data_IF_049296064881
#
_entry.id   IF_049296064881
#
_cell.length_a   1.000
_cell.length_b   1.000
_cell.length_c   1.000
_cell.angle_alpha   90.00
_cell.angle_beta   90.00
_cell.angle_gamma   90.00
#
_symmetry.space_group_name_H-M   'P 1'
#
loop_
_entity.id
_entity.type
_entity.pdbx_description
1 polymer ?
#
# COMPACT_ATOMS: atom_id res chain seq x y z
N UNK A 1 4.17 12.14 20.99
CA UNK A 1 4.09 11.13 20.42
C UNK A 1 5.02 10.85 18.69
N UNK A 2 5.60 10.32 18.73
CA UNK A 2 6.26 10.23 17.36
C UNK A 2 5.06 9.43 16.00
N UNK A 3 4.88 10.85 15.35
CA UNK A 3 4.02 10.22 14.20
C UNK A 3 5.06 10.44 12.65
N UNK A 4 5.05 9.05 11.93
CA UNK A 4 5.74 9.18 10.60
C UNK A 4 5.18 7.92 9.73
N UNK A 5 5.92 7.86 8.64
CA UNK A 5 5.24 6.75 7.66
C UNK A 5 6.30 6.31 7.12
N UNK A 6 6.51 4.63 7.12
CA UNK A 6 7.13 3.51 6.65
C UNK A 6 6.75 3.71 5.30
N UNK A 7 7.79 3.54 4.33
CA UNK A 7 7.80 2.48 2.98
C UNK A 7 9.08 1.58 2.93
N UNK A 8 8.34 0.07 2.60
CA UNK A 8 9.39 -1.21 2.65
C UNK A 8 9.30 -0.98 0.76
N UNK A 9 10.80 -1.10 0.48
CA UNK A 9 10.96 -1.26 -0.96
C UNK A 9 12.10 -2.47 -1.13
N UNK A 10 12.02 -2.76 -1.52
CA UNK A 10 12.99 -4.74 -1.95
C UNK A 10 12.67 -4.50 -3.50
N UNK A 11 14.17 -4.11 -4.25
CA UNK A 11 14.00 -4.28 -5.65
C UNK A 11 14.25 -5.54 -5.69
N UNK A 12 13.30 -5.93 -7.49
CA UNK A 12 13.94 -7.13 -7.95
C UNK A 12 14.18 -7.06 -9.26
N UNK A 13 14.46 -8.25 -10.44
CA UNK A 13 15.46 -8.07 -10.99
C UNK A 13 14.34 -7.00 -12.74
N UNK A 14 13.42 -6.89 -12.05
CA UNK A 14 12.76 -5.91 -13.33
C UNK A 14 12.38 -4.45 -13.02
N UNK A 15 11.85 -4.29 -11.70
CA UNK A 15 11.20 -3.12 -10.91
C UNK A 15 12.31 -2.44 -9.67
N UNK A 16 12.60 -1.16 -10.10
CA UNK A 16 13.32 -0.37 -9.01
C UNK A 16 12.26 0.09 -7.62
N UNK A 17 11.54 -0.44 -6.78
CA UNK A 17 11.09 -0.30 -5.48
C UNK A 17 11.97 1.32 -5.10
N UNK A 18 13.05 1.18 -4.56
CA UNK A 18 13.32 2.49 -4.58
C UNK A 18 13.48 3.33 -4.67
N UNK A 19 13.58 3.40 -6.50
CA UNK A 19 13.06 4.78 -6.97
C UNK A 19 11.56 4.75 -7.05
N UNK A 20 10.49 4.13 -6.67
CA UNK A 20 9.11 4.40 -6.65
C UNK A 20 8.64 5.07 -5.10
N UNK A 21 9.95 4.79 -4.04
CA UNK A 21 9.51 4.97 -3.20
C UNK A 21 10.35 6.40 -2.68
N UNK A 22 11.57 6.86 -3.40
CA UNK A 22 12.03 8.40 -3.13
C UNK A 22 10.48 9.00 -4.31
N UNK A 23 9.90 8.29 -5.23
CA UNK A 23 8.88 9.64 -6.08
C UNK A 23 7.80 9.48 -4.91
N UNK A 24 7.48 8.58 -4.56
CA UNK A 24 6.39 8.52 -3.02
C UNK A 24 6.63 9.58 -1.75
N UNK A 25 8.14 9.61 -1.60
CA UNK A 25 8.24 10.38 -0.37
C UNK A 25 8.50 11.94 -1.01
N UNK A 26 8.78 12.48 -2.28
CA UNK A 26 8.67 13.38 -2.67
C UNK A 26 6.91 14.38 -2.75
N UNK A 27 6.45 13.10 -2.98
CA UNK A 27 4.36 13.41 -3.16
C UNK A 27 4.08 13.76 -1.92
N UNK A 28 4.73 13.09 -1.03
CA UNK A 28 4.35 12.98 0.44
C UNK A 28 5.08 14.82 1.22
N UNK A 29 6.07 14.73 0.87
CA UNK A 29 6.36 16.64 1.15
C UNK A 29 6.41 17.72 0.43
N UNK A 30 5.55 17.12 -0.94
CA UNK A 30 5.06 18.42 -1.60
C UNK A 30 3.62 18.82 -1.07
N UNK A 31 2.95 17.82 -0.43
CA UNK A 31 1.82 18.38 0.06
C UNK A 31 1.49 18.31 1.91
N UNK A 32 2.55 17.77 2.51
CA UNK A 32 3.14 17.86 4.04
C UNK A 32 4.37 17.83 4.54
N UNK A 33 5.02 19.26 4.22
CA UNK A 33 6.30 18.94 4.17
C UNK A 33 7.79 18.70 5.49
N UNK A 34 6.21 18.63 6.37
CA UNK A 34 7.29 18.23 7.79
C UNK A 34 6.70 17.17 8.51
N UNK A 35 6.37 15.71 7.11
CA UNK A 35 6.24 14.82 7.14
C UNK A 35 7.30 14.01 7.55
N UNK A 36 7.89 13.33 8.82
CA UNK A 36 8.85 12.07 8.85
C UNK A 36 8.65 11.06 8.25
N UNK A 37 9.58 10.60 7.06
CA UNK A 37 9.25 9.64 6.09
C UNK A 37 10.66 8.35 6.16
N UNK A 38 10.54 6.91 6.77
CA UNK A 38 11.29 6.54 6.65
C UNK A 38 11.33 5.09 5.93
N UNK A 39 12.28 4.66 5.05
CA UNK A 39 12.69 3.78 4.44
C UNK A 39 13.25 2.86 4.89
N UNK A 40 12.50 1.34 4.51
CA UNK A 40 12.52 -0.08 5.19
C UNK A 40 12.99 -0.87 3.96
N UNK A 41 14.80 -0.76 3.78
CA UNK A 41 15.20 -1.59 2.90
C UNK A 41 16.63 -2.35 2.81
N UNK A 42 17.08 -2.95 2.05
CA UNK A 42 18.77 -3.97 1.93
C UNK A 42 19.03 -3.08 0.84
N UNK A 43 18.23 -2.38 -0.30
CA UNK A 43 19.18 -2.08 -1.37
C UNK A 43 19.72 -0.83 -1.21
N UNK A 44 20.76 -0.72 -2.36
CA UNK A 44 21.17 0.82 -2.20
C UNK A 44 19.83 2.25 -2.43
N UNK A 45 20.37 2.93 -1.77
CA UNK A 45 19.73 4.54 -1.58
C UNK A 45 20.13 5.45 -1.73
N UNK A 46 20.29 6.12 -3.14
CA UNK A 46 21.38 7.46 -3.43
C UNK A 46 20.30 8.36 -3.43
N UNK A 47 19.11 8.33 -2.93
CA UNK A 47 18.63 9.57 -2.48
C UNK A 47 18.73 9.93 -1.02
N UNK A 48 18.68 11.67 -0.67
CA UNK A 48 18.82 12.02 0.53
C UNK A 48 17.82 12.95 1.06
N UNK A 49 16.38 12.12 1.53
CA UNK A 49 15.01 12.55 1.33
C UNK A 49 14.33 11.86 2.30
N UNK A 50 15.20 10.59 2.70
CA UNK A 50 14.25 10.09 3.89
C UNK A 50 14.86 10.32 5.29
N UNK A 51 14.22 10.67 7.00
CA UNK A 51 14.53 10.62 7.64
C UNK A 51 15.76 9.44 8.27
N UNK A 52 14.93 8.38 7.69
CA UNK A 52 15.67 7.24 8.41
C UNK A 52 15.34 6.53 7.25
N UNK A 53 17.10 5.20 7.10
CA UNK A 53 16.87 4.44 6.19
C UNK A 53 17.30 3.17 7.17
N UNK A 54 16.68 1.84 6.88
CA UNK A 54 16.55 0.52 7.70
C UNK A 54 16.53 -0.56 7.41
N UNK A 55 17.54 -1.01 7.74
CA UNK A 55 17.28 -2.58 7.15
C UNK A 55 16.68 -3.35 7.45
N UNK A 56 15.76 -4.80 6.60
CA UNK A 56 15.11 -5.43 6.62
C UNK A 56 15.49 -6.07 7.77
N UNK A 57 15.07 -6.59 8.97
CA UNK A 57 15.22 -7.49 10.02
C UNK A 57 15.20 -8.83 9.43
N UNK A 58 16.07 -9.63 10.08
CA UNK A 58 15.99 -11.10 9.66
C UNK A 58 15.67 -11.85 8.59
N UNK A 59 16.82 -11.84 7.63
CA UNK A 59 17.08 -12.44 6.27
C UNK A 59 16.55 -13.79 5.96
N UNK A 60 15.21 -13.95 6.56
CA UNK A 60 15.06 -15.36 6.25
C UNK A 60 13.74 -15.53 5.22
N UNK A 61 13.64 -14.79 4.70
CA UNK A 61 12.69 -14.55 4.03
C UNK A 61 13.24 -14.09 2.25
N UNK A 62 14.50 -13.64 2.05
CA UNK A 62 14.81 -13.28 0.92
C UNK A 62 15.39 -13.69 -0.05
N UNK A 63 14.65 -15.31 -0.68
CA UNK A 63 15.13 -15.93 -1.69
C UNK A 63 13.95 -15.69 -2.89
N UNK A 64 12.55 -15.69 -2.43
CA UNK A 64 11.73 -15.10 -3.18
C UNK A 64 11.46 -13.72 -4.01
N UNK A 65 11.70 -13.66 -5.68
CA UNK A 65 10.97 -12.29 -6.18
C UNK A 65 9.94 -11.75 -6.07
N UNK A 66 8.98 -12.37 -5.34
CA UNK A 66 8.38 -11.87 -4.76
C UNK A 66 8.48 -11.43 -2.98
N UNK A 67 9.42 -10.52 -2.87
CA UNK A 67 9.14 -9.96 -1.59
C UNK A 67 8.63 -9.46 -0.60
N UNK A 68 6.92 -9.86 -0.81
CA UNK A 68 5.92 -9.28 0.12
C UNK A 68 5.47 -9.84 1.45
N UNK A 69 6.62 -11.31 1.63
CA UNK A 69 5.95 -12.16 2.76
C UNK A 69 7.27 -11.21 3.73
N UNK A 70 8.04 -9.61 3.64
CA UNK A 70 8.33 -8.99 4.43
C UNK A 70 7.29 -7.69 5.13
N UNK A 71 6.34 -7.96 4.25
CA UNK A 71 5.81 -6.94 4.86
C UNK A 71 4.71 -6.44 6.05
N UNK A 72 4.50 -7.51 7.05
CA UNK A 72 4.38 -7.20 8.26
C UNK A 72 5.71 -7.26 9.39
N UNK A 73 7.10 -6.71 8.71
CA UNK A 73 8.14 -6.55 9.71
C UNK A 73 8.06 -4.98 10.12
N UNK A 74 7.37 -4.24 8.87
CA UNK A 74 7.22 -2.83 9.32
C UNK A 74 7.28 -2.70 10.77
N UNK A 75 6.00 -3.05 11.29
CA UNK A 75 5.83 -2.75 12.36
C UNK A 75 6.98 -3.19 13.74
N UNK A 76 7.77 -4.09 13.40
CA UNK A 76 8.64 -4.20 14.45
C UNK A 76 9.93 -3.51 14.04
N UNK A 77 10.21 -3.02 12.70
CA UNK A 77 11.19 -1.53 12.56
C UNK A 77 11.11 -0.41 12.79
N UNK A 78 9.59 -0.08 12.55
CA UNK A 78 9.42 1.81 12.64
C UNK A 78 9.40 2.03 13.87
N UNK A 79 10.42 3.60 13.25
CA UNK A 79 11.13 3.94 14.45
C UNK A 79 10.07 5.33 15.02
N UNK A 80 8.42 5.12 14.71
CA UNK A 80 7.47 5.83 15.06
C UNK A 80 6.55 4.95 16.05
N UNK A 81 5.64 5.29 16.87
CA UNK A 81 4.75 5.03 17.73
C UNK A 81 3.74 5.08 16.90
N UNK A 82 3.59 6.08 15.92
CA UNK A 82 2.06 5.77 15.35
C UNK A 82 2.83 6.06 13.93
N UNK A 83 2.46 5.12 12.88
CA UNK A 83 3.10 4.42 11.53
C UNK A 83 1.70 4.29 10.46
N UNK A 84 2.17 5.01 9.43
CA UNK A 84 0.89 5.03 8.04
C UNK A 84 2.23 4.39 7.34
N UNK A 85 1.55 3.36 6.58
CA UNK A 85 2.41 2.84 5.51
C UNK A 85 1.55 2.67 4.39
N UNK A 86 2.43 3.15 3.27
CA UNK A 86 2.07 2.68 1.86
C UNK A 86 2.67 1.89 1.25
N UNK A 87 1.96 1.45 0.12
CA UNK A 87 2.75 0.35 -0.88
C UNK A 87 3.68 1.84 -1.50
N UNK A 88 5.01 1.85 -2.41
CA UNK A 88 5.46 2.40 -2.59
C UNK A 88 5.34 2.85 -4.32
N UNK A 89 4.42 2.28 -5.29
CA UNK A 89 3.89 2.30 -6.43
C UNK A 89 2.52 3.25 -6.23
N UNK A 90 2.86 3.74 -4.98
CA UNK A 90 1.48 4.93 -4.67
C UNK A 90 2.18 6.70 -5.26
N UNK A 91 1.44 7.59 -4.97
CA UNK A 91 1.87 9.03 -5.19
C UNK A 91 0.82 9.68 -4.31
N UNK A 92 0.66 10.75 -3.41
CA UNK A 92 0.33 11.37 -2.62
C UNK A 92 -0.18 12.70 -3.08
N UNK A 93 -1.08 12.84 -3.23
CA UNK A 93 -1.53 14.32 -4.34
C UNK A 93 -2.38 15.78 -3.54
N UNK A 94 -2.72 14.90 -1.95
CA UNK A 94 -3.38 15.95 -1.12
C UNK A 94 -2.70 15.70 0.33
N UNK A 95 -2.87 16.69 0.77
CA UNK A 95 -2.24 17.05 2.05
C UNK A 95 -3.17 15.60 3.17
N UNK A 96 -2.00 14.97 3.87
CA UNK A 96 -2.63 14.07 4.64
C UNK A 96 -3.15 13.85 5.99
N UNK A 97 -2.55 15.34 6.83
CA UNK A 97 -2.07 15.56 8.20
C UNK A 97 -3.71 15.39 8.69
N UNK A 98 -4.65 15.28 8.21
CA UNK A 98 -5.82 14.94 8.79
C UNK A 98 -5.91 13.48 9.38
N UNK A 99 -4.72 12.63 8.75
CA UNK A 99 -5.05 11.40 9.06
C UNK A 99 -4.63 10.98 10.46
N UNK A 100 -3.45 11.81 10.97
CA UNK A 100 -2.86 12.14 12.71
C UNK A 100 -4.09 12.50 13.29
N UNK A 101 -4.74 13.60 13.20
CA UNK A 101 -6.00 13.98 14.18
C UNK A 101 -7.12 13.10 14.22
N UNK A 102 -7.22 12.18 13.33
CA UNK A 102 -8.28 10.57 13.09
C UNK A 102 -7.52 9.97 13.57
N UNK A 103 -6.69 9.57 14.48
CA UNK A 103 -5.71 8.11 14.26
C UNK A 103 -6.41 7.26 15.18
N UNK A 104 -6.24 5.67 14.78
CA UNK A 104 -6.50 4.87 15.63
C UNK A 104 -5.76 3.72 15.55
N UNK A 105 -5.83 2.84 16.65
CA UNK A 105 -4.70 1.99 16.70
C UNK A 105 -4.41 0.77 15.78
N UNK A 106 -5.37 0.34 15.30
CA UNK A 106 -5.15 -0.06 13.49
C UNK A 106 -5.55 0.32 12.54
N UNK A 107 -5.98 0.76 11.75
CA UNK A 107 -6.80 1.01 10.54
C UNK A 107 -6.29 0.40 8.75
N UNK A 108 -6.88 -0.58 8.29
CA UNK A 108 -6.86 -0.83 7.09
C UNK A 108 -7.76 -0.22 6.19
N UNK A 109 -7.72 0.24 4.25
CA UNK A 109 -8.39 0.52 3.66
C UNK A 109 -9.73 -0.79 3.49
N UNK A 110 -10.55 -0.52 3.73
CA UNK A 110 -11.76 -1.21 3.06
C UNK A 110 -12.45 -1.15 1.49
N UNK A 111 -12.29 0.44 0.95
CA UNK A 111 -12.75 0.33 -0.39
C UNK A 111 -11.68 1.50 -0.80
N UNK A 112 -11.37 1.35 -2.80
CA UNK A 112 -10.89 2.03 -3.54
C UNK A 112 -11.78 2.63 -4.24
N UNK A 113 -10.97 3.80 -4.88
CA UNK A 113 -12.16 4.86 -6.03
C UNK A 113 -11.31 4.34 -7.36
N UNK A 114 -11.88 4.30 -8.72
CA UNK A 114 -11.87 4.67 -9.95
C UNK A 114 -10.43 5.78 -10.41
N UNK A 115 -10.35 5.82 -11.46
CA UNK A 115 -9.36 7.13 -11.65
C UNK A 115 -10.86 8.07 -11.86
N UNK A 116 -12.05 8.04 -12.05
CA UNK A 116 -13.13 8.98 -12.07
C UNK A 116 -13.65 9.25 -10.80
N UNK A 117 -12.62 9.03 -9.42
CA UNK A 117 -13.03 9.12 -7.75
C UNK A 117 -14.35 8.08 -7.50
N UNK A 118 -14.41 7.60 -8.46
CA UNK A 118 -15.65 6.43 -8.09
C UNK A 118 -15.75 5.83 -7.47
N UNK A 119 -16.38 4.95 -6.08
CA UNK A 119 -16.19 3.79 -5.13
C UNK A 119 -16.46 2.55 -6.34
N UNK A 120 -15.47 1.95 -6.18
CA UNK A 120 -15.44 0.69 -6.73
C UNK A 120 -15.90 -0.80 -6.66
N UNK A 121 -17.40 -1.17 -7.65
CA UNK A 121 -18.12 -1.80 -6.95
C UNK A 121 -18.47 -2.74 -7.64
N UNK A 122 -17.12 -3.44 -8.29
CA UNK A 122 -16.83 -4.65 -8.92
C UNK A 122 -16.40 -5.52 -8.24
N UNK A 123 -16.72 -6.81 -7.89
CA UNK A 123 -16.12 -7.67 -7.02
C UNK A 123 -15.87 -8.86 -7.57
N UNK A 124 -15.73 -8.82 -8.96
CA UNK A 124 -14.88 -9.64 -9.72
C UNK A 124 -13.48 -10.06 -8.71
N UNK A 125 -12.56 -9.29 -8.94
CA UNK A 125 -11.19 -8.81 -8.56
C UNK A 125 -11.37 -9.46 -6.53
N UNK A 126 -12.57 -9.65 -5.52
CA UNK A 126 -12.37 -9.91 -4.33
C UNK A 126 -13.26 -10.65 -4.35
N UNK A 127 -13.25 -11.93 -5.15
CA UNK A 127 -14.05 -13.39 -4.94
C UNK A 127 -13.77 -13.78 -3.95
N UNK A 128 -12.19 -14.16 -3.58
CA UNK A 128 -11.54 -14.73 -2.48
C UNK A 128 -12.38 -14.51 -1.10
N UNK A 129 -12.39 -13.29 -1.03
CA UNK A 129 -12.96 -12.53 0.04
C UNK A 129 -14.42 -12.69 0.38
N UNK A 130 -15.38 -12.78 -0.62
CA UNK A 130 -16.61 -12.99 -0.95
C UNK A 130 -17.08 -14.72 -0.32
N UNK A 131 -16.43 -15.03 -1.21
CA UNK A 131 -16.48 -16.69 -1.51
C UNK A 131 -16.55 -17.13 0.65
N UNK A 132 -15.54 -16.86 0.88
CA UNK A 132 -14.76 -17.06 2.11
C UNK A 132 -15.21 -16.57 3.46
N UNK A 133 -16.19 -15.33 3.44
CA UNK A 133 -16.57 -14.50 4.53
C UNK A 133 -15.19 -13.95 5.10
N UNK A 134 -14.58 -13.32 4.13
CA UNK A 134 -13.58 -12.49 4.25
C UNK A 134 -13.76 -11.52 4.63
N UNK A 135 -13.36 -10.38 5.68
CA UNK A 135 -13.85 -9.02 5.21
C UNK A 135 -12.93 -8.58 4.29
N UNK A 136 -13.27 -7.33 3.93
CA UNK A 136 -12.69 -6.96 2.30
C UNK A 136 -11.67 -6.04 2.97
N UNK A 137 -10.45 -5.97 2.50
CA UNK A 137 -8.92 -4.98 3.27
C UNK A 137 -7.88 -5.31 1.70
N UNK A 138 -7.78 -3.74 1.78
CA UNK A 138 -6.70 -3.62 1.18
C UNK A 138 -5.69 -3.03 1.53
N UNK A 139 -4.71 -3.52 1.07
CA UNK A 139 -2.86 -3.45 2.51
C UNK A 139 -1.87 -2.59 1.96
N UNK A 140 -2.43 -1.73 0.64
CA UNK A 140 -1.98 -0.66 -0.22
C UNK A 140 -1.61 0.54 0.75
N UNK A 141 -2.35 0.78 1.50
CA UNK A 141 -2.46 2.17 2.61
C UNK A 141 -2.89 1.68 4.34
N UNK A 142 -2.30 1.67 5.28
CA UNK A 142 -2.80 1.01 6.45
C UNK A 142 -2.06 1.92 7.46
N UNK A 143 -2.43 2.09 8.69
CA UNK A 143 -1.90 3.16 9.50
C UNK A 143 -2.23 1.80 11.02
N UNK A 144 -1.15 1.94 12.04
CA UNK A 144 -1.13 1.36 13.21
C UNK A 144 -0.35 2.11 14.52
N UNK A 145 -1.11 2.03 15.92
CA UNK A 145 0.31 2.47 16.56
C UNK A 145 1.04 1.33 16.89
N UNK A 146 1.98 1.99 17.71
CA UNK A 146 2.67 0.33 18.58
C UNK A 146 1.64 0.26 20.08
N UNK A 147 0.90 -0.49 19.94
CA UNK A 147 -0.20 -1.14 21.45
C UNK A 147 0.17 -2.21 21.19
N UNK A 148 -0.58 -3.34 22.53
CA UNK A 148 -0.69 -4.41 22.90
C UNK A 148 -1.67 -5.46 21.60
N UNK A 149 -2.60 -4.74 21.26
CA UNK A 149 -3.67 -5.33 20.64
C UNK A 149 -2.80 -5.51 19.08
N UNK A 150 -2.27 -3.99 18.88
CA UNK A 150 -1.38 -4.12 17.45
C UNK A 150 -0.15 -5.08 17.44
N UNK A 151 0.36 -5.34 18.24
CA UNK A 151 1.39 -6.59 18.61
C UNK A 151 0.97 -8.17 18.08
N UNK A 152 -0.20 -7.84 19.19
CA UNK A 152 -1.16 -9.75 18.81
C UNK A 152 -1.08 -9.75 17.52
N UNK A 153 -1.42 -8.65 17.04
CA UNK A 153 -2.18 -8.47 15.36
C UNK A 153 -0.79 -9.14 14.08
N UNK A 154 0.34 -8.38 14.59
CA UNK A 154 1.49 -8.30 13.78
C UNK A 154 1.61 -9.42 13.69
N UNK A 155 2.21 -10.49 15.33
CA UNK A 155 2.54 -11.66 15.67
C UNK A 155 1.72 -12.82 14.50
N UNK A 156 0.50 -12.49 14.87
CA UNK A 156 -0.27 -13.53 14.24
C UNK A 156 -0.36 -13.51 12.61
N UNK A 157 -0.14 -12.30 11.78
CA UNK A 157 -0.23 -12.16 10.39
C UNK A 157 1.74 -12.31 10.34
N UNK A 158 2.57 -12.48 11.11
CA UNK A 158 3.66 -13.10 10.47
C UNK A 158 3.53 -14.58 10.34
N UNK A 159 3.13 -15.21 11.45
CA UNK A 159 2.45 -17.02 11.86
C UNK A 159 1.79 -17.17 10.57
N UNK A 160 0.64 -16.39 9.71
CA UNK A 160 -0.28 -16.54 8.84
C UNK A 160 0.84 -16.59 7.57
N UNK A 161 1.60 -15.20 7.05
CA UNK A 161 2.31 -15.54 6.16
C UNK A 161 3.84 -16.60 5.91
N UNK A 162 3.56 -16.58 7.35
CA UNK A 162 4.95 -17.63 7.10
C UNK A 162 4.52 -19.51 6.54
N UNK A 163 2.81 -19.46 6.97
CA UNK A 163 2.30 -20.38 6.93
C UNK A 163 0.88 -20.43 6.13
N UNK A 164 1.04 -19.37 5.25
CA UNK A 164 0.03 -19.22 4.08
C UNK A 164 -1.21 -20.57 3.51
N UNK A 165 -0.64 -21.14 2.83
CA UNK A 165 -1.31 -22.47 2.35
C UNK A 165 -2.03 -22.99 3.24
N UNK A 166 -1.48 -23.28 4.96
CA UNK A 166 -2.12 -23.94 5.64
C UNK A 166 -3.66 -22.86 6.07
N UNK A 167 -2.98 -22.30 6.09
CA UNK A 167 -4.28 -20.87 6.67
C UNK A 167 -5.46 -20.41 5.67
N UNK A 168 -4.88 -20.25 4.15
CA UNK A 168 -5.38 -19.89 3.09
C UNK A 168 -6.55 -21.58 2.75
N UNK A 169 -5.91 -22.88 2.92
CA UNK A 169 -6.94 -24.28 3.27
C UNK A 169 -7.85 -24.00 4.24
N UNK A 170 -7.71 -23.98 5.17
CA UNK A 170 -8.53 -23.55 6.28
C UNK A 170 -9.69 -22.50 6.38
N UNK A 171 -8.83 -21.50 5.74
CA UNK A 171 -10.29 -20.11 5.87
C UNK A 171 -10.60 -19.48 4.33
N UNK A 172 -9.71 -19.53 3.26
CA UNK A 172 -10.26 -19.50 2.01
C UNK A 172 -10.14 -20.22 0.98
N UNK A 173 -10.64 -21.36 1.17
CA UNK A 173 -10.05 -23.03 0.64
C UNK A 173 -11.60 -22.15 -1.04
N UNK A 174 -12.29 -21.43 -0.90
CA UNK A 174 -12.84 -20.91 -2.39
C UNK A 174 -11.93 -19.95 -3.05
N UNK A 175 -11.64 -20.18 -4.26
CA UNK A 175 -11.09 -19.46 -5.41
C UNK A 175 -9.49 -19.47 -4.63
N UNK A 176 -9.26 -20.43 -4.30
CA UNK A 176 -7.82 -20.70 -3.36
C UNK A 176 -6.66 -19.69 -4.47
N UNK A 177 -5.79 -19.10 -3.73
CA UNK A 177 -4.78 -18.10 -4.33
C UNK A 177 -3.66 -19.01 -4.20
N UNK A 178 -2.60 -19.29 -5.11
CA UNK A 178 -1.52 -20.39 -5.42
C UNK A 178 -0.27 -19.77 -4.45
N UNK A 179 -0.73 -18.24 -4.21
CA UNK A 179 0.38 -17.52 -3.70
C UNK A 179 0.12 -16.32 -2.67
N UNK A 180 1.72 -15.84 -1.75
CA UNK A 180 0.79 -15.64 0.01
C UNK A 180 0.52 -14.04 -0.61
N UNK A 181 -1.07 -13.69 -0.31
CA UNK A 181 -1.74 -12.67 -0.39
C UNK A 181 -1.71 -11.54 1.05
N UNK A 182 -1.06 -10.97 0.49
CA UNK A 182 -1.02 -9.72 2.02
C UNK A 182 -2.55 -9.64 2.21
N UNK A 183 -3.25 -8.71 1.60
CA UNK A 183 -5.01 -8.83 1.63
C UNK A 183 -5.68 -9.85 2.08
N UNK A 184 -4.93 -10.99 1.71
CA UNK A 184 -5.85 -12.26 1.92
C UNK A 184 -5.49 -12.53 3.30
N UNK A 185 -4.01 -12.50 3.79
CA UNK A 185 -3.31 -13.02 4.79
C UNK A 185 -4.11 -11.74 6.27
N UNK A 186 -4.27 -10.37 5.86
CA UNK A 186 -4.68 -9.77 6.81
C UNK A 186 -6.12 -9.77 6.89
N UNK A 187 -6.77 -10.08 6.23
CA UNK A 187 -8.38 -10.19 5.98
C UNK A 187 -8.55 -11.75 6.88
N UNK A 188 -7.75 -12.84 6.90
CA UNK A 188 -7.51 -14.17 8.10
C UNK A 188 -6.98 -13.84 9.37
N UNK A 189 -6.26 -12.75 9.67
CA UNK A 189 -5.92 -12.37 10.79
C UNK A 189 -7.20 -11.41 11.45
N UNK A 190 -7.51 -10.23 10.75
CA UNK A 190 -8.64 -9.44 11.29
C UNK A 190 -9.63 -10.60 12.27
N UNK A 191 -10.04 -11.46 10.74
CA UNK A 191 -11.26 -12.61 11.35
C UNK A 191 -11.29 -13.66 12.24
N UNK A 192 -9.79 -13.90 12.58
CA UNK A 192 -9.46 -14.86 13.10
C UNK A 192 -9.24 -14.13 14.91
N UNK A 193 -8.99 -12.70 15.05
CA UNK A 193 -8.91 -11.44 16.10
C UNK A 193 -10.41 -11.48 16.33
N UNK A 194 -11.56 -11.27 15.49
CA UNK A 194 -12.43 -10.72 15.63
C UNK A 194 -12.44 -9.29 15.66
N UNK A 195 -11.96 -8.20 15.04
CA UNK A 195 -11.43 -7.17 14.96
C UNK A 195 -12.00 -6.66 13.95
N UNK A 196 -12.52 -7.13 12.91
CA UNK A 196 -12.98 -6.40 11.72
C UNK A 196 -13.25 -5.04 11.45
N UNK A 197 -15.14 -4.98 12.53
CA UNK A 197 -15.42 -3.65 12.91
C UNK A 197 -14.81 -2.47 13.75
N UNK A 198 -13.73 -2.86 14.26
CA UNK A 198 -12.79 -1.75 14.97
C UNK A 198 -12.13 -1.56 13.65
N UNK A 199 -11.46 -2.37 13.02
CA UNK A 199 -10.43 -1.51 12.15
C UNK A 199 -10.28 -1.37 10.59
N UNK A 200 -11.43 -1.67 9.93
CA UNK A 200 -12.29 -1.67 8.93
C UNK A 200 -13.40 -0.06 8.81
N UNK A 201 -12.66 0.86 7.91
CA UNK A 201 -13.57 2.40 8.74
C UNK A 201 -14.66 2.00 7.23
N UNK A 202 -15.67 1.81 7.41
CA UNK A 202 -16.54 2.34 5.97
C UNK A 202 -16.10 4.05 5.33
N UNK A 203 -15.73 5.00 6.23
CA UNK A 203 -16.19 6.70 6.30
C UNK A 203 -14.37 6.72 5.70
N UNK A 204 -13.72 5.71 4.42
CA UNK A 204 -12.54 5.45 3.69
C UNK A 204 -11.51 7.26 4.36
N UNK A 205 -11.22 7.13 5.23
CA UNK A 205 -9.75 8.24 5.96
C UNK A 205 -8.76 7.70 5.41
N UNK A 206 -8.39 6.51 5.16
CA UNK A 206 -7.66 5.85 3.95
C UNK A 206 -7.90 4.83 2.77
N UNK A 207 -8.90 5.78 1.94
CA UNK A 207 -8.99 5.34 0.32
C UNK A 207 -8.23 5.73 -0.45
N UNK A 208 -8.06 5.06 -1.59
CA UNK A 208 -7.07 5.48 -2.40
C UNK A 208 -7.46 5.08 -3.90
N UNK A 209 -7.14 5.70 -5.69
CA UNK A 209 -7.65 5.05 -6.51
C UNK A 209 -6.92 4.43 -7.09
N UNK A 210 -7.36 3.33 -7.14
CA UNK A 210 -6.69 1.51 -7.42
C UNK A 210 -6.37 1.66 -8.80
N UNK A 211 -4.95 1.79 -9.68
CA UNK A 211 -5.01 1.67 -11.74
C UNK A 211 -5.18 0.23 -11.77
N UNK A 212 -5.30 -0.67 -10.66
CA UNK A 212 -5.43 -2.24 -11.76
C UNK A 212 -6.67 -2.14 -12.26
N UNK A 213 -5.92 -2.73 -13.54
CA UNK A 213 -7.08 -2.67 -14.85
C UNK A 213 -7.98 -3.54 -14.81
N UNK A 214 -8.58 -4.37 -14.03
CA UNK A 214 -9.43 -5.40 -13.53
C UNK A 214 -10.70 -4.36 -12.90
N UNK A 215 -9.94 -3.47 -11.81
CA UNK A 215 -10.55 -2.86 -11.10
C UNK A 215 -11.00 -1.85 -11.39
N UNK A 216 -10.39 -1.20 -12.47
CA UNK A 216 -10.30 0.20 -13.66
C UNK A 216 -12.14 -0.46 -14.83
N UNK A 217 -12.47 -1.26 -15.02
CA UNK A 217 -12.86 -2.31 -16.16
C UNK A 217 -12.41 -1.91 -17.42
N UNK A 218 -11.22 -1.81 -17.56
CA UNK A 218 -10.54 -2.29 -18.70
C UNK A 218 -10.15 -3.55 -18.94
N UNK A 219 -10.65 -3.91 -20.04
CA UNK A 219 -11.20 -5.47 -20.14
C UNK A 219 -9.68 -6.02 -20.65
N UNK A 220 -9.48 -6.88 -19.96
CA UNK A 220 -8.35 -7.78 -20.63
C UNK A 220 -6.98 -7.65 -20.52
N UNK A 221 -6.30 -8.75 -19.36
CA UNK A 221 -5.16 -9.26 -19.62
C UNK A 221 -4.24 -9.31 -20.74
N UNK A 222 -3.21 -9.31 -21.04
CA UNK A 222 -2.23 -8.46 -20.33
C UNK A 222 -1.94 -7.27 -20.84
N UNK A 223 -3.32 -6.28 -20.92
CA UNK A 223 -2.73 -4.59 -21.20
C UNK A 223 -2.60 -4.26 -19.74
N UNK A 224 -1.56 -3.21 -19.70
CA UNK A 224 -1.64 -2.36 -19.27
C UNK A 224 -2.38 -0.91 -18.94
N UNK A 225 -2.79 -0.14 -18.09
CA UNK A 225 -3.67 0.85 -18.39
C UNK A 225 -2.99 2.04 -18.93
N UNK A 226 -1.58 2.19 -18.38
CA UNK A 226 -0.83 2.91 -19.38
C UNK A 226 -0.74 3.18 -20.30
N UNK A 227 -1.39 2.09 -21.31
CA UNK A 227 -1.18 1.81 -23.01
C UNK A 227 -3.02 2.21 -23.31
N UNK A 228 -3.70 2.86 -21.89
CA UNK A 228 -4.95 2.36 -22.28
C UNK A 228 -5.88 4.13 -22.34
N UNK A 229 -5.11 4.64 -21.35
CA UNK A 229 -5.75 5.79 -20.84
C UNK A 229 -4.73 7.08 -21.05
N UNK A 230 -4.97 8.32 -21.27
CA UNK A 230 -3.56 9.25 -21.79
C UNK A 230 -3.65 9.82 -20.19
N UNK A 231 -1.98 10.30 -20.31
CA UNK A 231 -2.17 10.56 -19.22
C UNK A 231 -1.21 12.40 -19.45
N UNK A 232 -1.45 13.02 -18.70
CA UNK A 232 -1.27 14.64 -18.59
C UNK A 232 -0.91 14.93 -17.15
N UNK A 233 0.48 15.49 -17.20
CA UNK A 233 1.33 15.87 -16.17
C UNK A 233 1.41 17.20 -16.30
N UNK A 234 1.45 18.13 -15.32
CA UNK A 234 2.06 19.44 -15.43
C UNK A 234 1.34 20.45 -14.12
N UNK A 235 1.36 21.73 -14.38
CA UNK A 235 0.72 22.77 -13.53
C UNK A 235 -0.53 22.52 -12.89
N UNK A 236 -1.35 21.63 -13.29
CA UNK A 236 -2.95 21.11 -13.39
C UNK A 236 -2.43 20.14 -12.35
N UNK A 237 -1.63 19.36 -12.20
CA UNK A 237 -1.52 17.90 -11.31
C UNK A 237 -1.70 17.08 -12.28
N UNK A 238 -1.68 15.75 -11.95
CA UNK A 238 -2.17 14.25 -12.41
C UNK A 238 -3.50 14.57 -13.30
N UNK A 239 -3.18 14.09 -14.59
CA UNK A 239 -4.64 14.16 -15.30
C UNK A 239 -4.74 12.57 -15.89
N UNK A 240 -5.61 11.55 -15.67
CA UNK A 240 -5.82 10.40 -16.16
C UNK A 240 -7.14 10.76 -17.29
N UNK A 241 -6.77 10.41 -18.36
CA UNK A 241 -8.22 10.19 -19.23
C UNK A 241 -9.26 11.82 -18.85
N UNK A 242 -8.65 12.57 -19.03
CA UNK A 242 -9.26 14.17 -18.57
C UNK A 242 -9.82 13.92 -17.15
N UNK A 243 -9.49 13.28 -16.46
CA UNK A 243 -10.11 13.44 -14.93
C UNK A 243 -8.51 13.85 -14.35
N UNK A 244 -8.97 14.62 -13.74
CA UNK A 244 -7.61 15.01 -12.10
C UNK A 244 -8.09 14.40 -11.43
N UNK A 245 -6.19 13.53 -11.00
CA UNK A 245 -6.14 13.04 -9.97
C UNK A 245 -6.04 13.40 -8.68
N UNK A 246 -6.55 13.17 -7.31
CA UNK A 246 -6.68 13.35 -6.25
C UNK A 246 -6.56 12.27 -4.92
N UNK A 247 -6.19 12.98 -4.10
CA UNK A 247 -5.80 12.34 -2.20
C UNK A 247 -5.12 11.22 -2.96
N UNK A 248 -4.81 9.99 -2.92
CA UNK A 248 -3.70 8.65 -2.85
C UNK A 248 -4.15 7.91 -4.29
N UNK A 249 -2.89 8.14 -4.99
CA UNK A 249 -2.99 7.58 -6.18
C UNK A 249 -2.25 6.09 -6.03
N UNK A 250 -2.47 5.09 -6.15
CA UNK A 250 -1.95 3.87 -6.42
C UNK A 250 -1.82 3.46 -7.87
N UNK A 251 -0.37 3.44 -8.76
CA UNK A 251 -0.24 3.52 -9.85
C UNK A 251 -0.37 2.08 -10.60
N UNK A 252 0.33 1.36 -9.82
CA UNK A 252 0.32 -0.12 -9.73
C UNK A 252 1.27 -0.69 -10.87
N UNK A 253 1.21 0.09 -11.92
CA UNK A 253 2.37 -0.50 -13.23
C UNK A 253 3.85 0.97 -13.64
N UNK A 254 4.75 0.03 -13.59
CA UNK A 254 6.07 0.91 -12.86
C UNK A 254 6.16 1.76 -14.33
N UNK A 255 5.76 1.44 -15.74
CA UNK A 255 5.81 2.18 -16.65
C UNK A 255 5.08 3.45 -16.66
N UNK A 256 4.47 4.07 -15.40
CA UNK A 256 3.60 5.32 -14.89
C UNK A 256 4.71 6.31 -14.71
N UNK A 257 5.60 5.59 -13.76
CA UNK A 257 6.74 6.34 -13.38
C UNK A 257 7.67 6.85 -14.17
N UNK A 258 7.74 7.36 -15.21
CA UNK A 258 8.93 8.32 -16.16
C UNK A 258 9.89 9.11 -15.62
N UNK A 259 10.83 9.54 -15.95
CA UNK A 259 11.63 10.45 -15.35
C UNK A 259 10.62 11.83 -15.76
N UNK A 260 9.90 11.67 -16.41
CA UNK A 260 9.25 12.96 -16.52
C UNK A 260 8.36 13.71 -15.26
N UNK A 261 8.24 12.53 -14.64
CA UNK A 261 6.94 11.89 -13.48
C UNK A 261 7.78 12.39 -11.86
N UNK A 262 9.02 12.10 -12.30
CA UNK A 262 9.78 12.63 -11.00
C UNK A 262 10.38 13.46 -11.08
N UNK A 263 10.90 14.03 -12.25
CA UNK A 263 11.35 15.45 -12.35
C UNK A 263 9.97 16.26 -11.58
N UNK A 264 8.80 16.42 -12.41
CA UNK A 264 7.83 17.20 -12.48
C UNK A 264 7.47 17.23 -10.39
N UNK A 265 7.83 15.64 -9.56
CA UNK A 265 7.52 15.74 -8.16
C UNK A 265 8.63 16.57 -7.64
N UNK A 266 9.93 16.26 -8.05
CA UNK A 266 11.00 17.20 -7.74
C UNK A 266 11.19 18.90 -7.61
N UNK A 267 10.17 19.19 -8.86
CA UNK A 267 9.95 20.06 -8.73
C UNK A 267 8.76 21.13 -7.63
N UNK A 268 8.31 20.01 -6.90
CA UNK A 268 7.00 20.49 -6.02
C UNK A 268 7.77 20.60 -5.15
N UNK A 269 9.03 20.02 -4.58
CA UNK A 269 9.39 19.84 -3.21
C UNK A 269 10.63 20.97 -3.38
#
# INVERSE_FOLDING_TARGET
MSNGICLLAQNNSTTNYVKQAYALALSILAQSPNTNISLITDDDVPYNIFDKVISIPWSDMAHNDWKIENRWKVYHVTPYRNTIVFDVDMLVLDNIDYVWDNYHDLVFTNSVKTYRNEIITNRYYRKTFDANNLPDVYVGMYQFSKCENTHRFFLLLDIIMRNWKVFYEKYAPKHFQNWCSVDVSVAIALKILGIEGETLHKDSLLSFTHMKPRVQNLNSPPTKWTNKLPVDIGKSGIIINGYKQSGVLHYVEDEFLTNDVVKWLEEQV
#
